data_IF_591073235886
#
_entry.id   IF_591073235886
#
_cell.length_a   1.000
_cell.length_b   1.000
_cell.length_c   1.000
_cell.angle_alpha   90.00
_cell.angle_beta   90.00
_cell.angle_gamma   90.00
#
_symmetry.space_group_name_H-M   'P 1'
#
loop_
_entity.id
_entity.type
_entity.pdbx_description
1 polymer ?
#
# COMPACT_ATOMS: atom_id res chain seq x y z
N UNK A 1 -12.53 24.60 21.04
CA UNK A 1 -11.81 23.30 21.07
C UNK A 1 -11.06 22.92 20.36
N UNK A 2 -9.67 22.52 19.97
CA UNK A 2 -8.79 22.28 19.09
C UNK A 2 -8.61 20.43 19.00
N UNK A 3 -8.50 19.71 18.47
CA UNK A 3 -7.84 18.73 18.65
C UNK A 3 -6.31 18.67 18.00
N UNK A 4 -5.85 17.55 18.33
CA UNK A 4 -4.26 17.22 17.84
C UNK A 4 -4.02 15.45 18.37
N UNK A 5 -2.92 15.20 17.86
CA UNK A 5 -2.73 14.11 17.47
C UNK A 5 -3.42 12.73 17.13
N UNK A 6 -4.25 13.44 15.60
CA UNK A 6 -5.03 12.25 15.25
C UNK A 6 -4.40 11.97 13.88
N UNK A 7 -4.13 10.78 14.17
CA UNK A 7 -3.32 10.07 12.94
C UNK A 7 -3.87 8.85 12.50
N UNK A 8 -3.75 8.84 11.07
CA UNK A 8 -4.32 7.13 10.65
C UNK A 8 -3.17 5.91 10.63
N UNK A 9 -4.24 5.42 11.53
CA UNK A 9 -2.75 4.26 11.77
C UNK A 9 -2.67 2.93 11.25
N UNK A 10 -4.63 2.54 10.18
CA UNK A 10 -4.26 1.68 9.68
C UNK A 10 -5.30 1.41 8.57
N UNK A 11 -5.12 0.86 7.31
CA UNK A 11 -6.29 0.53 6.38
C UNK A 11 -6.27 -1.17 6.35
N UNK A 12 -7.64 -1.64 5.96
CA UNK A 12 -7.35 -2.96 5.89
C UNK A 12 -7.73 -2.72 4.81
N UNK A 13 -7.04 -3.88 3.99
CA UNK A 13 -6.62 -4.31 2.38
C UNK A 13 -7.64 -5.65 2.31
N UNK A 14 -8.58 -5.70 1.48
CA UNK A 14 -9.32 -6.93 1.65
C UNK A 14 -8.97 -7.94 0.14
N UNK A 15 -8.08 -9.21 0.51
CA UNK A 15 -7.54 -10.37 -0.10
C UNK A 15 -8.11 -11.26 0.02
N UNK A 16 -7.67 -12.53 -1.15
CA UNK A 16 -8.44 -13.06 -1.19
C UNK A 16 -7.31 -14.87 -0.41
N UNK A 17 -5.82 -14.25 -0.85
CA UNK A 17 -4.82 -15.00 -0.11
C UNK A 17 -4.45 -13.94 0.30
N UNK A 18 -3.76 -14.47 1.93
CA UNK A 18 -2.93 -14.24 2.70
C UNK A 18 -1.26 -13.99 2.13
N UNK A 19 -1.22 -15.52 1.96
CA UNK A 19 0.32 -15.65 1.89
C UNK A 19 0.48 -15.02 0.83
N UNK A 20 -0.28 -14.96 -0.34
CA UNK A 20 0.32 -14.09 -1.52
C UNK A 20 -0.31 -12.80 -1.46
N UNK A 21 -0.62 -12.50 -1.02
CA UNK A 21 -0.64 -11.18 -0.22
C UNK A 21 0.78 -10.58 0.51
N UNK A 22 1.25 -11.32 1.35
CA UNK A 22 2.30 -10.97 2.25
C UNK A 22 3.70 -11.18 1.28
N UNK A 23 3.27 -12.34 0.72
CA UNK A 23 4.64 -12.37 -0.48
C UNK A 23 4.75 -10.67 -1.30
N UNK A 24 4.03 -10.62 -2.05
CA UNK A 24 3.30 -9.31 -2.75
C UNK A 24 4.04 -8.12 -2.18
N UNK A 25 2.87 -8.18 -0.71
CA UNK A 25 3.87 -6.81 0.11
C UNK A 25 4.51 -6.52 0.92
N UNK A 26 5.57 -7.53 1.12
CA UNK A 26 7.00 -7.61 2.02
C UNK A 26 8.14 -7.92 0.96
N UNK A 27 7.83 -9.18 0.19
CA UNK A 27 8.95 -9.41 -0.66
C UNK A 27 8.87 -8.44 -1.94
N UNK A 28 7.99 -8.32 -2.53
CA UNK A 28 8.11 -7.81 -4.03
C UNK A 28 7.72 -5.99 -3.78
N UNK A 29 7.14 -5.65 -2.50
CA UNK A 29 7.35 -4.25 -2.26
C UNK A 29 8.11 -4.04 -1.65
N UNK A 30 8.75 -4.53 -0.46
CA UNK A 30 9.92 -4.29 0.06
C UNK A 30 9.40 -3.28 1.53
N UNK A 31 8.00 -3.82 1.89
CA UNK A 31 7.65 -2.85 3.26
C UNK A 31 7.50 -4.41 4.48
N UNK A 32 7.89 -3.47 5.45
CA UNK A 32 8.25 -4.11 6.63
C UNK A 32 6.95 -5.26 7.54
N UNK A 33 7.17 -6.03 7.79
CA UNK A 33 6.00 -6.93 7.79
C UNK A 33 6.46 -7.09 9.54
N UNK A 34 5.29 -6.47 10.31
CA UNK A 34 4.99 -5.57 11.45
C UNK A 34 4.62 -6.97 12.50
N UNK A 35 3.99 -7.63 11.67
CA UNK A 35 3.10 -8.45 12.72
C UNK A 35 2.58 -9.48 11.56
N UNK A 36 1.95 -11.00 11.92
CA UNK A 36 1.61 -12.37 11.40
C UNK A 36 0.94 -13.10 12.51
N UNK A 37 -0.25 -13.22 13.07
CA UNK A 37 -0.94 -13.51 13.94
C UNK A 37 -2.17 -14.45 12.98
N UNK A 38 -2.00 -16.04 13.62
CA UNK A 38 -3.24 -16.82 13.41
C UNK A 38 -3.77 -16.79 15.49
N UNK A 39 -5.00 -15.67 15.32
CA UNK A 39 -5.66 -15.64 16.20
C UNK A 39 -6.58 -16.87 16.31
N UNK A 40 -7.76 -17.53 15.24
CA UNK A 40 -8.22 -18.88 15.44
C UNK A 40 -8.00 -19.04 14.00
N UNK A 41 -8.99 -20.34 14.06
CA UNK A 41 -8.91 -20.71 12.88
C UNK A 41 -10.03 -20.05 11.75
N UNK A 42 -10.30 -18.89 11.85
CA UNK A 42 -11.21 -18.02 11.46
C UNK A 42 -10.75 -16.48 11.32
N UNK A 43 -9.93 -16.20 11.98
CA UNK A 43 -9.26 -14.85 12.27
C UNK A 43 -7.77 -15.17 11.87
N UNK A 44 -6.92 -14.28 10.90
CA UNK A 44 -5.47 -14.41 10.72
C UNK A 44 -5.32 -12.67 10.72
N UNK A 45 -4.25 -12.35 11.01
CA UNK A 45 -3.89 -10.54 11.01
C UNK A 45 -2.85 -10.51 10.58
N UNK A 46 -2.54 -9.86 9.88
CA UNK A 46 -1.29 -9.61 9.24
C UNK A 46 -0.72 -8.11 8.93
N UNK A 47 -0.11 -7.55 9.62
CA UNK A 47 0.04 -6.10 9.59
C UNK A 47 1.57 -5.55 8.74
N UNK A 48 1.31 -4.79 7.84
CA UNK A 48 2.65 -4.05 7.31
C UNK A 48 2.75 -2.76 6.95
N UNK A 49 3.81 -2.12 6.85
CA UNK A 49 4.50 -0.49 7.15
C UNK A 49 4.87 -0.44 5.59
N UNK A 50 4.49 0.68 4.97
CA UNK A 50 5.31 0.94 3.93
C UNK A 50 7.12 1.23 5.01
N UNK A 51 8.23 1.66 4.81
CA UNK A 51 9.48 2.25 5.20
C UNK A 51 9.34 3.52 5.26
N UNK A 52 8.96 4.42 6.79
CA UNK A 52 8.99 5.40 6.91
C UNK A 52 7.49 6.26 7.02
N UNK A 53 6.51 5.49 6.58
CA UNK A 53 5.22 5.55 6.67
C UNK A 53 4.74 5.27 8.33
N UNK A 54 3.83 6.23 8.52
CA UNK A 54 3.18 6.34 10.02
C UNK A 54 1.94 5.47 10.10
N UNK A 55 0.86 5.43 8.84
CA UNK A 55 0.32 4.88 8.60
C UNK A 55 0.53 2.86 8.20
N UNK A 56 0.07 1.98 8.28
CA UNK A 56 -0.02 0.50 7.75
C UNK A 56 -1.18 0.27 7.26
N UNK A 57 -0.86 -0.98 6.46
CA UNK A 57 -2.10 -1.90 6.27
C UNK A 57 -2.10 -2.95 6.97
N UNK A 58 -3.26 -3.30 7.09
CA UNK A 58 -3.73 -4.87 7.42
C UNK A 58 -4.66 -5.87 6.30
N UNK A 59 -4.01 -6.95 6.30
CA UNK A 59 -4.52 -8.12 5.51
C UNK A 59 -4.55 -9.28 5.82
N UNK A 60 -5.94 -9.86 6.02
CA UNK A 60 -5.72 -11.42 6.50
C UNK A 60 -7.18 -12.35 6.34
N UNK A 61 -7.74 -12.96 7.13
CA UNK A 61 -9.25 -13.73 7.56
C UNK A 61 -9.81 -13.26 8.55
N UNK A 62 -11.20 -12.89 8.29
CA UNK A 62 -12.11 -12.48 8.92
C UNK A 62 -11.81 -10.91 9.45
N UNK A 63 -11.14 -10.40 8.77
CA UNK A 63 -11.13 -9.02 8.95
C UNK A 63 -11.68 -8.05 8.35
N UNK A 64 -12.28 -8.08 7.28
CA UNK A 64 -13.57 -7.09 6.46
C UNK A 64 -14.02 -8.38 5.82
N UNK A 65 -15.64 -7.70 5.27
CA UNK A 65 -16.33 -8.33 4.80
C UNK A 65 -16.47 -7.52 2.83
N UNK A 66 -15.36 -6.74 3.05
CA UNK A 66 -15.07 -6.12 1.56
C UNK A 66 -14.83 -6.89 0.33
N UNK A 67 -14.90 -6.70 -0.65
CA UNK A 67 -14.17 -7.71 -1.64
C UNK A 67 -13.26 -7.50 -2.05
N UNK A 68 -12.40 -8.36 -2.16
CA UNK A 68 -10.97 -8.15 -2.97
C UNK A 68 -11.14 -7.54 -4.03
N UNK A 69 -10.17 -7.04 -4.19
CA UNK A 69 -9.79 -6.26 -5.13
C UNK A 69 -10.44 -5.14 -5.77
N UNK A 70 -11.38 -4.60 -4.70
CA UNK A 70 -12.26 -3.69 -4.95
C UNK A 70 -11.62 -2.19 -4.20
N UNK A 71 -10.51 -2.43 -3.84
CA UNK A 71 -9.92 -1.25 -2.85
C UNK A 71 -9.39 -0.07 -3.87
N UNK A 72 -9.72 0.84 -3.16
CA UNK A 72 -8.88 2.00 -4.74
C UNK A 72 -8.82 3.34 -4.01
N UNK A 73 -7.82 4.09 -4.62
CA UNK A 73 -7.14 5.07 -4.38
C UNK A 73 -6.69 5.06 -3.07
N UNK A 74 -6.22 4.22 -2.88
CA UNK A 74 -5.37 3.85 -1.84
C UNK A 74 -4.02 4.82 -2.19
N UNK A 75 -3.20 5.85 -1.90
CA UNK A 75 -2.18 6.93 -2.28
C UNK A 75 -1.03 6.62 -1.22
N UNK A 76 0.13 7.04 -1.94
CA UNK A 76 1.67 6.70 -1.03
C UNK A 76 2.40 8.38 -1.80
N UNK A 77 2.98 8.87 -1.10
CA UNK A 77 3.80 10.16 -1.33
C UNK A 77 5.37 9.54 -1.35
N UNK A 78 6.00 9.28 -2.34
CA UNK A 78 7.11 9.08 -2.46
C UNK A 78 8.08 9.80 -2.86
N UNK A 79 9.92 10.16 -2.57
CA UNK A 79 10.50 10.92 -2.99
C UNK A 79 10.77 11.13 -4.58
N UNK A 80 10.86 10.28 -5.25
CA UNK A 80 11.30 9.90 -6.42
C UNK A 80 10.55 8.87 -7.63
N UNK A 81 9.60 9.33 -8.63
CA UNK A 81 8.69 8.74 -9.42
C UNK A 81 9.47 7.64 -10.26
N UNK A 82 10.79 8.04 -10.89
CA UNK A 82 10.77 6.95 -11.56
C UNK A 82 11.93 6.19 -11.26
N UNK A 83 12.49 6.23 -9.56
CA UNK A 83 13.29 5.26 -9.15
C UNK A 83 12.23 4.30 -8.31
N UNK A 84 10.40 4.84 -7.77
CA UNK A 84 9.81 3.94 -7.50
C UNK A 84 9.65 2.83 -8.45
N UNK A 85 9.40 3.72 -9.75
CA UNK A 85 9.18 2.39 -11.11
C UNK A 85 9.40 1.64 -11.14
N UNK A 86 11.42 2.05 -11.16
CA UNK A 86 12.09 0.97 -11.38
C UNK A 86 12.16 -0.22 -10.28
N UNK A 87 11.95 0.04 -9.06
CA UNK A 87 12.16 -0.67 -7.71
C UNK A 87 11.01 -1.71 -8.34
N UNK A 88 9.72 -1.48 -8.57
CA UNK A 88 8.55 -1.85 -8.98
C UNK A 88 8.67 -2.70 -10.33
N UNK A 89 8.84 -2.40 -11.22
CA UNK A 89 9.50 -3.56 -12.25
C UNK A 89 10.77 -4.43 -12.00
N UNK A 90 11.18 -3.83 -11.67
CA UNK A 90 12.76 -4.47 -10.89
C UNK A 90 12.52 -5.62 -9.90
N UNK A 91 11.07 -5.96 -9.62
CA UNK A 91 10.52 -6.69 -7.91
C UNK A 91 9.47 -7.38 -9.19
N UNK A 92 9.30 -7.40 -10.36
CA UNK A 92 8.29 -7.99 -11.02
C UNK A 92 6.84 -7.44 -11.23
N UNK A 93 6.76 -6.57 -10.61
CA UNK A 93 5.25 -5.97 -10.40
C UNK A 93 5.40 -5.02 -11.78
N UNK A 94 4.21 -5.27 -12.43
CA UNK A 94 3.77 -4.22 -13.62
C UNK A 94 3.25 -3.10 -12.92
N UNK A 95 4.33 -1.94 -13.22
CA UNK A 95 3.42 -0.67 -13.04
C UNK A 95 3.48 0.31 -14.43
N UNK A 96 2.72 1.03 -14.21
CA UNK A 96 2.78 2.14 -15.07
C UNK A 96 3.14 3.48 -15.01
N UNK A 97 3.47 4.20 -15.80
CA UNK A 97 4.46 5.94 -15.24
C UNK A 97 5.36 5.68 -16.41
N UNK A 98 5.98 6.97 -15.75
CA UNK A 98 5.74 8.00 -14.92
C UNK A 98 4.39 9.01 -15.85
N UNK A 99 3.51 9.59 -15.03
CA UNK A 99 2.66 10.06 -15.73
C UNK A 99 2.78 11.28 -14.98
N UNK A 100 2.91 12.85 -15.80
CA UNK A 100 3.52 13.93 -15.32
C UNK A 100 2.10 14.86 -15.17
N UNK A 101 2.04 15.26 -13.82
CA UNK A 101 0.74 16.35 -13.84
C UNK A 101 1.09 17.67 -13.19
N UNK A 102 0.41 18.72 -13.27
CA UNK A 102 0.49 19.88 -12.79
C UNK A 102 1.12 20.00 -11.32
N UNK A 103 0.75 18.91 -10.41
CA UNK A 103 0.70 18.73 -9.00
C UNK A 103 1.25 17.52 -8.35
N UNK A 104 1.88 16.38 -9.56
CA UNK A 104 2.93 15.64 -9.38
C UNK A 104 2.96 14.87 -10.02
N UNK A 105 4.14 13.62 -10.15
CA UNK A 105 4.26 12.93 -10.51
C UNK A 105 3.76 11.65 -10.26
N UNK A 106 2.93 10.49 -11.02
CA UNK A 106 2.61 9.25 -10.69
C UNK A 106 3.03 8.29 -10.98
N UNK A 107 2.68 7.05 -10.33
CA UNK A 107 3.01 6.05 -11.14
C UNK A 107 1.78 4.75 -10.42
N UNK A 108 1.51 3.86 -11.22
CA UNK A 108 0.24 3.08 -10.50
C UNK A 108 0.85 1.68 -10.51
N UNK A 109 -0.18 0.88 -9.74
CA UNK A 109 -0.08 -0.74 -10.21
C UNK A 109 -1.08 -1.11 -8.90
N UNK A 110 -1.05 -2.54 -9.14
CA UNK A 110 -2.64 -3.44 -8.19
C UNK A 110 -1.58 -3.92 -7.58
N UNK A 111 -2.31 -4.94 -6.55
CA UNK A 111 -2.05 -6.28 -5.84
C UNK A 111 -2.39 -6.81 -6.48
N UNK A 112 -1.96 -8.64 -6.03
CA UNK A 112 -2.85 -9.88 -6.88
C UNK A 112 -3.76 -9.25 -6.73
N UNK A 113 -5.08 -8.95 -6.06
CA UNK A 113 -6.51 -9.33 -6.08
C UNK A 113 -6.89 -7.95 -6.69
N UNK A 114 -6.07 -6.88 -7.00
CA UNK A 114 -6.33 -5.86 -8.13
C UNK A 114 -6.91 -4.90 -7.22
N UNK A 115 -6.17 -4.80 -5.84
CA UNK A 115 -6.46 -3.65 -5.25
C UNK A 115 -5.48 -2.33 -6.03
N UNK A 116 -5.84 -0.86 -6.05
CA UNK A 116 -5.13 -0.12 -6.92
C UNK A 116 -4.42 0.51 -5.76
N UNK A 117 -3.06 0.80 -5.80
CA UNK A 117 -2.25 1.70 -5.43
C UNK A 117 -1.89 3.06 -6.45
N UNK A 118 -1.80 3.75 -5.70
CA UNK A 118 -1.21 4.97 -6.62
C UNK A 118 0.16 6.21 -5.86
N UNK A 119 1.39 6.06 -6.50
CA UNK A 119 2.53 6.38 -5.97
C UNK A 119 2.94 8.01 -6.50
N UNK A 120 2.86 8.93 -5.67
CA UNK A 120 2.93 10.48 -6.39
C UNK A 120 4.43 10.90 -5.38
N UNK A 121 5.19 11.35 -6.57
CA UNK A 121 6.07 12.39 -6.20
C UNK A 121 5.62 13.51 -6.14
N UNK A 122 5.57 14.80 -5.09
CA UNK A 122 5.25 15.88 -5.27
C UNK A 122 5.91 16.81 -5.81
N UNK A 123 5.49 18.02 -6.28
CA UNK A 123 6.13 18.56 -7.08
C UNK A 123 6.46 19.92 -6.31
N UNK A 124 7.16 20.84 -6.55
CA UNK A 124 7.46 22.10 -5.71
C UNK A 124 6.53 23.35 -5.84
N UNK A 125 6.22 23.90 -4.86
CA UNK A 125 4.78 24.56 -4.98
C UNK A 125 5.40 26.49 -4.63
N UNK A 126 4.98 27.12 -5.59
CA UNK A 126 5.43 28.56 -5.49
C UNK A 126 4.15 28.93 -3.68
N UNK A 127 4.78 30.04 -3.22
CA UNK A 127 3.76 30.32 -2.30
C UNK A 127 4.72 31.26 -2.01
#
# INVERSE_FOLDING_TARGET
MTISDWRIELIIVPVTDVDRAKTFYVDQLGWNADFDQRVSDTLRFVQVTPPGSACSIAFGEGLTDMVPGTMKGLQIVIPDANAALEHLRGNGIEAQGVDDQPWGRFVTYTDPDGNGWTLQQLVPQNR
#
